data_IF_274487143358
#
_entry.id   IF_274487143358
#
_cell.length_a   1.000
_cell.length_b   1.000
_cell.length_c   1.000
_cell.angle_alpha   90.00
_cell.angle_beta   90.00
_cell.angle_gamma   90.00
#
_symmetry.space_group_name_H-M   'P 1'
#
loop_
_entity.id
_entity.type
_entity.pdbx_description
1 polymer ?
#
# COMPACT_ATOMS: atom_id res chain seq x y z
N UNK A 1 34.49 -60.26 -36.54
CA UNK A 1 34.25 -59.40 -34.85
C UNK A 1 34.14 -57.79 -35.61
N UNK A 2 33.51 -57.10 -35.20
CA UNK A 2 33.65 -55.82 -35.28
C UNK A 2 33.80 -55.23 -34.03
N UNK A 3 34.34 -53.93 -33.75
CA UNK A 3 34.91 -53.03 -33.25
C UNK A 3 33.82 -52.17 -32.36
N UNK A 4 34.12 -52.48 -30.88
CA UNK A 4 32.99 -51.38 -30.13
C UNK A 4 33.92 -49.90 -29.90
N UNK A 5 32.47 -49.01 -30.15
CA UNK A 5 32.77 -47.41 -29.91
C UNK A 5 32.47 -47.41 -28.70
N UNK A 6 33.26 -46.95 -27.75
CA UNK A 6 32.88 -46.34 -26.50
C UNK A 6 32.51 -44.70 -26.27
N UNK A 7 31.13 -44.47 -26.47
CA UNK A 7 30.85 -42.96 -26.18
C UNK A 7 31.53 -42.44 -25.06
N UNK A 8 32.23 -41.47 -25.29
CA UNK A 8 32.46 -40.89 -24.05
C UNK A 8 31.37 -39.97 -23.63
N UNK A 9 30.47 -39.87 -22.66
CA UNK A 9 29.51 -38.49 -22.26
C UNK A 9 30.68 -37.53 -21.09
N UNK A 10 31.53 -36.66 -21.67
CA UNK A 10 31.64 -35.71 -20.98
C UNK A 10 30.12 -34.78 -20.62
N UNK A 11 30.76 -34.48 -19.36
CA UNK A 11 29.43 -34.01 -18.08
C UNK A 11 28.94 -32.30 -18.80
N UNK A 12 28.18 -31.78 -17.52
CA UNK A 12 27.72 -30.64 -17.42
C UNK A 12 27.69 -31.29 -15.89
N UNK A 13 28.25 -30.59 -15.09
CA UNK A 13 28.67 -30.28 -13.43
C UNK A 13 27.32 -29.08 -13.46
N UNK A 14 26.36 -29.43 -13.08
CA UNK A 14 25.64 -28.14 -12.44
C UNK A 14 26.33 -27.62 -11.45
N UNK A 15 26.91 -26.60 -11.24
CA UNK A 15 27.13 -25.99 -10.09
C UNK A 15 25.76 -25.22 -9.07
N UNK A 16 25.33 -26.10 -8.56
CA UNK A 16 24.01 -25.43 -7.02
C UNK A 16 25.19 -24.45 -6.80
N UNK A 17 24.90 -23.15 -6.83
CA UNK A 17 25.11 -22.31 -6.08
C UNK A 17 24.01 -22.47 -4.90
N UNK A 18 24.45 -22.92 -3.80
CA UNK A 18 23.32 -23.05 -2.80
C UNK A 18 22.94 -22.06 -2.27
N UNK A 19 22.12 -21.33 -2.83
CA UNK A 19 21.46 -20.07 -2.11
C UNK A 19 20.73 -20.86 -1.37
N UNK A 20 20.40 -19.78 0.14
CA UNK A 20 20.01 -21.21 1.48
C UNK A 20 18.41 -20.56 0.74
N UNK A 21 18.03 -22.00 0.72
CA UNK A 21 16.72 -22.21 0.40
C UNK A 21 15.78 -22.08 1.14
N UNK A 22 14.53 -21.28 1.14
CA UNK A 22 13.95 -20.61 2.18
C UNK A 22 13.11 -22.18 2.46
N UNK A 23 12.82 -23.04 1.90
CA UNK A 23 11.90 -24.45 2.77
C UNK A 23 12.66 -25.08 1.94
N UNK A 24 14.00 -25.88 2.85
CA UNK A 24 14.51 -26.74 2.14
C UNK A 24 13.94 -28.53 1.89
N UNK A 25 12.91 -28.64 2.31
CA UNK A 25 11.99 -29.79 2.85
C UNK A 25 11.13 -30.31 1.12
N UNK A 26 10.84 -28.67 0.15
CA UNK A 26 10.35 -28.51 -0.84
C UNK A 26 11.56 -29.12 -2.13
N UNK A 27 10.73 -29.11 -3.10
CA UNK A 27 11.30 -29.08 -4.56
C UNK A 27 11.47 -27.03 -5.09
N UNK A 28 12.40 -26.82 -5.67
CA UNK A 28 12.41 -24.89 -5.80
C UNK A 28 10.98 -25.17 -6.54
N UNK A 29 10.39 -25.95 -7.32
CA UNK A 29 9.14 -25.39 -8.21
C UNK A 29 8.34 -25.56 -6.94
N UNK A 30 7.80 -26.44 -5.43
CA UNK A 30 7.07 -26.17 -4.84
C UNK A 30 7.13 -24.91 -3.86
N UNK A 31 8.60 -24.77 -4.23
CA UNK A 31 9.06 -23.18 -3.24
C UNK A 31 8.45 -21.93 -3.78
N UNK A 32 8.64 -21.96 -5.22
CA UNK A 32 7.79 -20.90 -6.01
C UNK A 32 6.43 -20.69 -5.92
N UNK A 33 5.67 -21.86 -5.81
CA UNK A 33 4.18 -22.09 -5.73
C UNK A 33 4.13 -21.67 -4.70
N UNK A 34 4.56 -22.37 -3.39
CA UNK A 34 3.59 -21.56 -2.67
C UNK A 34 4.21 -20.05 -2.33
N UNK A 35 4.89 -19.24 -2.76
CA UNK A 35 5.35 -18.03 -2.67
C UNK A 35 4.32 -17.06 -3.66
N UNK A 36 3.90 -17.28 -4.76
CA UNK A 36 3.15 -17.31 -5.46
C UNK A 36 1.35 -17.30 -5.10
N UNK A 37 1.20 -18.47 -4.17
CA UNK A 37 -0.40 -18.50 -3.82
C UNK A 37 -0.45 -17.64 -2.80
N UNK A 38 0.79 -17.21 -1.79
CA UNK A 38 0.50 -16.14 -0.55
C UNK A 38 0.50 -14.93 -1.18
N UNK A 39 0.91 -14.43 -2.46
CA UNK A 39 1.53 -13.53 -3.14
C UNK A 39 -0.40 -13.25 -3.64
N UNK A 40 -1.21 -13.93 -3.49
CA UNK A 40 -2.49 -14.05 -3.81
C UNK A 40 -2.77 -14.56 -5.65
N UNK A 41 -1.33 -15.28 -6.22
CA UNK A 41 -2.28 -15.48 -7.46
C UNK A 41 -3.17 -17.04 -7.47
N UNK A 42 -3.91 -16.97 -8.50
CA UNK A 42 -4.99 -18.20 -8.63
C UNK A 42 -4.16 -19.42 -8.75
N UNK A 43 -4.55 -20.70 -8.34
CA UNK A 43 -4.43 -21.76 -8.74
C UNK A 43 -3.75 -22.29 -10.16
N UNK A 44 -4.81 -21.59 -10.88
CA UNK A 44 -4.76 -21.39 -12.58
C UNK A 44 -3.40 -20.76 -13.27
N UNK A 45 -3.14 -19.38 -12.21
CA UNK A 45 -2.52 -18.66 -12.87
C UNK A 45 -0.73 -19.25 -12.38
N UNK A 46 -0.33 -19.61 -11.22
CA UNK A 46 0.12 -20.44 -10.51
C UNK A 46 1.03 -21.37 -11.44
N UNK A 47 0.14 -22.57 -12.11
CA UNK A 47 0.34 -23.58 -12.60
C UNK A 47 0.28 -23.09 -13.73
N UNK A 48 0.17 -21.97 -14.45
CA UNK A 48 0.68 -21.59 -16.06
C UNK A 48 2.19 -21.07 -15.91
N UNK A 49 2.14 -20.01 -14.64
CA UNK A 49 3.45 -19.77 -14.68
C UNK A 49 4.77 -20.69 -14.54
N UNK A 50 4.18 -21.65 -13.66
CA UNK A 50 5.57 -22.66 -13.35
C UNK A 50 5.34 -23.81 -14.06
N UNK A 51 4.51 -23.60 -15.59
CA UNK A 51 4.33 -24.86 -16.61
C UNK A 51 3.97 -26.46 -16.01
N UNK A 52 3.30 -26.27 -15.17
CA UNK A 52 2.95 -27.38 -14.07
C UNK A 52 1.33 -27.17 -14.46
N UNK A 53 0.67 -28.58 -14.34
CA UNK A 53 -0.64 -29.39 -14.50
C UNK A 53 -1.01 -28.84 -13.58
N UNK A 54 -2.41 -28.02 -13.53
CA UNK A 54 -3.12 -28.13 -11.83
C UNK A 54 -3.50 -29.23 -11.07
N UNK A 55 -3.45 -30.25 -11.73
CA UNK A 55 -3.00 -31.58 -10.71
C UNK A 55 -2.38 -31.65 -10.12
N UNK A 56 -1.21 -31.35 -10.76
CA UNK A 56 0.20 -31.50 -9.96
C UNK A 56 0.24 -30.80 -8.76
N UNK A 57 -0.38 -29.22 -9.26
CA UNK A 57 -0.38 -27.94 -7.48
C UNK A 57 -1.49 -28.92 -6.91
N UNK A 58 -2.55 -29.37 -6.86
CA UNK A 58 -4.02 -29.72 -5.84
C UNK A 58 -2.91 -30.78 -5.37
N UNK A 59 -2.07 -31.77 -5.50
CA UNK A 59 -1.61 -33.15 -5.32
C UNK A 59 -0.43 -32.21 -4.48
N UNK A 60 0.66 -31.49 -4.46
CA UNK A 60 1.38 -30.75 -3.87
C UNK A 60 0.59 -30.06 -2.53
N UNK A 61 -0.39 -29.18 -3.05
CA UNK A 61 -0.88 -28.73 -1.71
C UNK A 61 -1.58 -29.76 -0.68
N UNK A 62 -1.83 -31.19 -0.91
CA UNK A 62 -2.39 -32.31 -0.55
C UNK A 62 -1.36 -32.37 0.78
N UNK A 63 0.30 -32.34 0.20
CA UNK A 63 1.17 -32.70 0.92
C UNK A 63 1.72 -31.67 2.00
N UNK A 64 1.76 -32.68 3.43
CA UNK A 64 1.88 -31.82 4.33
C UNK A 64 3.01 -30.61 4.95
N UNK A 65 4.57 -31.27 4.37
CA UNK A 65 5.16 -30.23 3.71
C UNK A 65 5.53 -28.77 3.21
N UNK A 66 3.97 -28.79 2.30
CA UNK A 66 3.92 -27.73 1.28
C UNK A 66 2.54 -27.00 2.37
N UNK A 67 2.00 -27.71 3.04
CA UNK A 67 1.11 -26.72 4.16
C UNK A 67 1.96 -26.12 4.78
N UNK A 68 2.91 -26.78 5.55
CA UNK A 68 3.73 -26.26 6.96
C UNK A 68 4.58 -25.11 5.85
N UNK A 69 4.99 -24.89 4.91
CA UNK A 69 6.03 -24.29 3.94
C UNK A 69 5.46 -22.83 3.79
N UNK A 70 3.41 -23.34 3.42
CA UNK A 70 2.26 -22.11 3.29
C UNK A 70 2.10 -21.42 4.42
N UNK A 71 1.92 -22.13 5.25
CA UNK A 71 1.26 -21.37 7.05
C UNK A 71 2.44 -20.72 7.26
N UNK A 72 3.86 -20.83 7.45
CA UNK A 72 4.61 -20.24 7.21
C UNK A 72 5.15 -19.05 6.92
N UNK A 73 4.94 -19.17 5.36
CA UNK A 73 4.83 -18.24 4.38
C UNK A 73 4.03 -16.80 4.42
N UNK A 74 2.78 -17.30 4.74
CA UNK A 74 1.71 -16.52 5.36
C UNK A 74 2.30 -15.74 6.58
N UNK A 75 2.38 -16.12 7.57
CA UNK A 75 2.47 -15.70 8.75
C UNK A 75 4.22 -14.23 8.43
N UNK A 76 4.83 -15.03 8.28
CA UNK A 76 5.58 -14.00 7.53
C UNK A 76 5.57 -12.98 6.78
N UNK A 77 4.55 -13.00 5.88
CA UNK A 77 3.45 -11.98 5.35
C UNK A 77 3.01 -11.01 5.95
N UNK A 78 2.32 -11.96 6.34
CA UNK A 78 1.24 -10.84 7.62
C UNK A 78 2.64 -9.91 8.25
N UNK A 79 3.70 -10.83 8.65
CA UNK A 79 4.43 -10.01 9.81
C UNK A 79 5.48 -8.92 9.16
N UNK A 80 5.32 -9.09 7.88
CA UNK A 80 5.87 -8.08 7.22
C UNK A 80 5.48 -6.79 6.74
N UNK A 81 3.74 -6.92 6.56
CA UNK A 81 2.79 -5.94 6.27
C UNK A 81 2.57 -5.75 8.15
N UNK A 82 2.38 -5.99 8.93
CA UNK A 82 2.46 -5.19 10.01
C UNK A 82 3.28 -4.37 10.33
N UNK A 83 4.73 -5.19 10.19
CA UNK A 83 6.03 -3.85 10.23
C UNK A 83 5.64 -2.64 9.03
N UNK A 84 5.52 -2.95 7.90
CA UNK A 84 5.23 -1.73 6.99
C UNK A 84 4.06 -0.91 7.45
N UNK A 85 2.63 -1.46 7.81
CA UNK A 85 1.93 -0.29 8.36
C UNK A 85 2.13 0.16 9.84
N UNK A 86 3.01 -0.25 10.87
CA UNK A 86 3.40 0.52 11.21
C UNK A 86 4.64 1.35 10.93
N UNK A 87 5.27 0.94 10.34
CA UNK A 87 6.31 2.12 9.66
C UNK A 87 5.83 3.21 9.01
N UNK A 88 4.81 2.79 8.09
CA UNK A 88 4.19 3.97 7.72
C UNK A 88 3.09 5.19 8.50
N UNK A 89 3.05 4.40 9.46
CA UNK A 89 2.13 5.49 10.60
C UNK A 89 3.28 6.67 11.48
N UNK A 90 4.32 5.74 11.93
CA UNK A 90 5.86 6.50 12.21
C UNK A 90 5.93 7.58 11.06
N UNK A 91 6.68 7.44 9.65
CA UNK A 91 6.56 8.69 8.64
C UNK A 91 5.39 9.25 8.21
N UNK A 92 4.41 8.98 8.56
CA UNK A 92 3.21 9.94 8.22
C UNK A 92 3.21 11.04 9.51
N UNK A 93 3.45 10.34 10.86
CA UNK A 93 3.54 11.35 12.28
C UNK A 93 4.78 12.25 12.04
N UNK A 94 5.70 11.36 11.69
CA UNK A 94 7.68 12.37 11.63
C UNK A 94 7.40 13.83 10.44
N UNK A 95 6.66 13.18 9.27
CA UNK A 95 6.37 14.14 8.26
C UNK A 95 5.52 15.48 8.36
N UNK A 96 4.22 14.96 8.92
CA UNK A 96 3.54 16.16 9.58
C UNK A 96 4.21 16.93 10.78
N UNK A 97 4.73 16.58 11.20
CA UNK A 97 5.71 17.15 12.52
C UNK A 97 6.64 17.81 11.53
N UNK A 98 7.46 17.06 11.27
CA UNK A 98 8.50 18.30 9.99
C UNK A 98 7.71 19.31 9.20
N UNK A 99 6.68 19.13 8.85
CA UNK A 99 6.08 20.07 8.23
C UNK A 99 5.42 21.20 8.76
N UNK A 100 5.15 20.84 10.03
CA UNK A 100 4.56 22.14 11.42
C UNK A 100 5.94 22.62 12.02
N UNK A 101 7.40 21.82 11.74
CA UNK A 101 8.21 22.58 11.98
C UNK A 101 9.39 23.48 11.31
N UNK A 102 8.93 23.67 9.73
CA UNK A 102 9.46 23.94 8.58
C UNK A 102 9.41 25.18 8.78
N UNK A 103 10.28 26.28 8.66
CA UNK A 103 10.49 27.64 8.03
C UNK A 103 9.77 27.86 6.88
N UNK A 104 9.61 27.08 5.46
CA UNK A 104 9.21 27.04 4.93
C UNK A 104 7.79 26.96 4.13
N UNK A 105 7.05 26.46 5.51
CA UNK A 105 5.81 26.26 4.89
C UNK A 105 5.09 27.68 5.89
N UNK A 106 3.70 28.13 5.21
CA UNK A 106 3.25 29.51 5.68
C UNK A 106 2.69 29.22 7.41
N UNK A 107 2.77 30.30 8.16
CA UNK A 107 1.93 29.76 9.62
C UNK A 107 0.23 29.63 9.43
N UNK A 108 -0.24 29.84 8.19
CA UNK A 108 -1.90 29.94 8.12
C UNK A 108 -1.88 28.58 7.50
N UNK A 109 -0.86 27.56 6.61
CA UNK A 109 -1.32 26.39 6.19
C UNK A 109 -0.33 24.98 7.36
N UNK A 110 0.65 25.53 7.89
CA UNK A 110 0.54 24.97 9.57
C UNK A 110 -0.94 24.95 10.48
N UNK A 111 -1.01 25.70 10.71
CA UNK A 111 -3.15 25.91 11.13
C UNK A 111 -3.64 24.96 10.49
N UNK A 112 -3.81 24.87 9.06
CA UNK A 112 -4.72 24.40 8.40
C UNK A 112 -4.57 22.61 8.66
N UNK A 113 -2.69 22.36 8.19
CA UNK A 113 -2.37 21.11 8.42
C UNK A 113 -3.19 20.30 10.30
N UNK A 114 -2.67 21.51 10.88
CA UNK A 114 -2.85 21.18 12.70
C UNK A 114 -4.21 20.46 12.46
N UNK A 115 -5.39 21.35 12.17
CA UNK A 115 -6.99 21.07 12.06
C UNK A 115 -7.10 20.13 11.45
N UNK A 116 -6.98 20.37 10.29
CA UNK A 116 -7.31 18.72 9.43
C UNK A 116 -6.79 17.37 10.14
N UNK A 117 -5.56 17.16 11.09
CA UNK A 117 -4.83 15.92 11.70
C UNK A 117 -5.74 16.12 12.95
N UNK A 118 -6.47 17.20 13.57
CA UNK A 118 -6.67 17.03 14.56
C UNK A 118 -8.30 16.65 14.49
N UNK A 119 -9.04 17.14 13.32
CA UNK A 119 -10.40 16.53 12.84
C UNK A 119 -10.37 14.93 12.22
N UNK A 120 -9.29 15.10 11.54
CA UNK A 120 -9.21 13.31 11.20
C UNK A 120 -9.15 12.35 11.92
N UNK A 121 -8.53 12.51 13.09
CA UNK A 121 -8.08 11.73 14.31
C UNK A 121 -9.07 11.45 15.47
N UNK A 122 -9.97 12.29 15.11
CA UNK A 122 -10.94 12.53 16.60
C UNK A 122 -10.35 13.24 17.85
N UNK A 123 -9.26 13.09 17.51
CA UNK A 123 -8.64 14.38 19.15
C UNK A 123 -9.06 15.88 18.94
N UNK A 124 -9.60 16.54 18.06
CA UNK A 124 -10.20 17.67 18.02
C UNK A 124 -11.37 17.95 19.24
N UNK A 125 -12.49 16.73 19.34
CA UNK A 125 -13.19 16.52 20.23
C UNK A 125 -12.82 16.09 21.53
N UNK A 126 -11.64 15.23 21.54
CA UNK A 126 -10.73 15.31 23.00
C UNK A 126 -9.92 16.47 23.63
N UNK A 127 -9.69 17.41 22.70
CA UNK A 127 -9.07 18.81 23.25
C UNK A 127 -10.26 19.93 23.28
N UNK A 128 -11.28 19.63 22.73
CA UNK A 128 -11.97 20.50 23.40
C UNK A 128 -12.73 20.11 25.09
N UNK A 129 -12.42 19.23 25.17
CA UNK A 129 -12.88 18.69 26.53
C UNK A 129 -11.69 18.83 27.65
N UNK A 130 -10.74 18.75 26.95
CA UNK A 130 -9.18 18.63 27.58
C UNK A 130 -8.42 20.27 28.20
N UNK A 131 -8.64 20.97 27.22
CA UNK A 131 -8.71 22.11 27.39
C UNK A 131 -10.05 23.21 27.12
N UNK A 132 -10.36 23.97 28.47
CA UNK A 132 -11.73 24.75 28.66
C UNK A 132 -11.48 25.43 27.81
N UNK A 133 -11.48 25.56 26.37
CA UNK A 133 -11.66 26.22 25.34
C UNK A 133 -12.06 27.18 25.56
N UNK A 134 -12.38 28.59 25.92
CA UNK A 134 -13.60 29.91 26.19
C UNK A 134 -14.43 29.51 24.50
N UNK A 135 -15.49 30.47 24.65
CA UNK A 135 -16.75 30.40 24.01
C UNK A 135 -16.22 30.97 22.44
N UNK A 136 -15.42 32.30 22.47
CA UNK A 136 -14.85 32.92 21.58
C UNK A 136 -13.92 31.70 21.00
N UNK A 137 -12.95 30.65 21.51
CA UNK A 137 -11.87 30.09 20.53
C UNK A 137 -12.44 29.17 20.27
N UNK A 138 -13.96 28.48 20.69
CA UNK A 138 -14.50 27.53 19.90
C UNK A 138 -15.25 28.49 18.79
N UNK A 139 -16.08 29.42 19.55
CA UNK A 139 -16.58 30.06 18.21
C UNK A 139 -15.53 30.68 17.14
N UNK A 140 -14.15 30.75 17.23
CA UNK A 140 -13.04 31.40 16.30
C UNK A 140 -12.78 29.58 15.32
N UNK A 141 -13.15 28.31 16.32
CA UNK A 141 -12.63 27.30 15.29
C UNK A 141 -13.79 27.00 14.25
N UNK A 142 -15.00 26.86 15.04
CA UNK A 142 -15.73 26.68 14.47
C UNK A 142 -16.41 27.30 12.75
N UNK A 143 -16.53 29.01 12.66
CA UNK A 143 -16.02 29.85 11.72
C UNK A 143 -15.25 29.68 11.07
N UNK A 144 -13.76 29.10 11.55
CA UNK A 144 -12.73 28.74 10.43
C UNK A 144 -12.83 27.25 9.76
N UNK A 145 -13.64 26.24 10.32
CA UNK A 145 -13.86 25.15 10.10
C UNK A 145 -14.93 25.30 8.89
N UNK A 146 -16.13 26.25 9.27
CA UNK A 146 -16.97 26.32 8.32
C UNK A 146 -16.37 27.05 6.99
N UNK A 147 -15.63 28.38 7.38
CA UNK A 147 -14.84 28.54 6.25
C UNK A 147 -14.37 27.54 4.92
N UNK A 148 -13.14 26.89 6.18
CA UNK A 148 -12.65 25.59 4.93
C UNK A 148 -13.46 24.94 4.14
N UNK A 149 -14.56 24.32 4.96
CA UNK A 149 -15.55 23.40 4.64
C UNK A 149 -16.20 23.98 3.22
N UNK A 150 -16.67 25.21 3.49
CA UNK A 150 -17.22 26.33 2.21
C UNK A 150 -16.29 26.04 0.97
N UNK A 151 -14.97 26.47 1.59
CA UNK A 151 -13.88 26.92 0.08
C UNK A 151 -13.66 25.61 -0.36
N UNK A 152 -13.87 24.21 0.57
CA UNK A 152 -13.43 22.65 -0.23
C UNK A 152 -14.83 22.68 -0.81
N UNK A 153 -16.09 22.93 -0.70
CA UNK A 153 -17.26 22.35 -1.45
C UNK A 153 -17.72 23.70 -2.36
N UNK A 154 -17.18 24.97 -2.77
CA UNK A 154 -16.79 25.52 -3.96
C UNK A 154 -16.18 25.36 -4.67
N UNK A 155 -14.84 25.26 -4.67
CA UNK A 155 -13.79 24.38 -5.49
C UNK A 155 -14.24 23.04 -5.92
N UNK A 156 -14.88 22.32 -5.44
CA UNK A 156 -15.48 20.84 -5.84
C UNK A 156 -16.83 20.96 -6.57
N UNK A 157 -17.65 21.84 -6.37
CA UNK A 157 -18.39 22.68 -6.90
C UNK A 157 -18.35 23.26 -8.60
N UNK A 158 -16.84 23.89 -8.34
CA UNK A 158 -16.51 24.65 -9.61
C UNK A 158 -16.03 23.46 -11.08
N UNK A 159 -14.81 22.94 -9.76
CA UNK A 159 -14.41 21.84 -10.77
C UNK A 159 -15.51 20.92 -11.46
N UNK A 160 -16.54 20.45 -10.72
CA UNK A 160 -17.60 19.47 -11.33
C UNK A 160 -18.22 20.54 -12.37
N UNK A 161 -18.64 21.39 -12.38
CA UNK A 161 -19.26 22.18 -13.40
C UNK A 161 -18.10 22.12 -14.35
N UNK A 162 -17.22 22.45 -14.73
CA UNK A 162 -16.21 22.33 -15.46
C UNK A 162 -16.10 20.94 -16.30
N UNK A 163 -15.93 20.05 -15.61
CA UNK A 163 -15.93 18.54 -16.01
C UNK A 163 -17.14 18.38 -16.35
N UNK A 164 -18.58 18.79 -16.10
CA UNK A 164 -19.51 18.05 -17.18
C UNK A 164 -19.35 19.05 -18.37
N UNK A 165 -19.18 20.20 -18.18
CA UNK A 165 -18.99 21.13 -19.67
C UNK A 165 -18.01 20.24 -20.74
N UNK A 166 -16.93 19.51 -19.94
CA UNK A 166 -15.82 18.66 -20.99
C UNK A 166 -16.34 17.28 -20.89
N UNK A 167 -17.70 17.08 -20.70
CA UNK A 167 -18.35 16.06 -20.94
C UNK A 167 -18.09 14.41 -20.13
N UNK A 168 -17.26 14.79 -18.70
CA UNK A 168 -16.57 13.53 -17.92
C UNK A 168 -18.07 13.44 -16.58
N UNK A 169 -18.60 12.13 -16.19
CA UNK A 169 -18.95 11.82 -15.52
C UNK A 169 -18.86 11.91 -13.81
N UNK A 170 -19.74 12.80 -12.94
CA UNK A 170 -19.19 13.44 -11.56
C UNK A 170 -19.10 12.37 -10.22
N UNK A 171 -19.09 11.09 -10.81
CA UNK A 171 -19.58 9.74 -9.60
C UNK A 171 -17.73 9.28 -9.00
N UNK A 172 -16.86 9.90 -10.24
CA UNK A 172 -15.61 9.73 -9.36
C UNK A 172 -14.72 10.73 -9.16
N UNK A 173 -15.22 12.22 -8.67
CA UNK A 173 -14.51 13.33 -8.66
C UNK A 173 -14.24 13.27 -7.01
N UNK A 174 -14.72 12.80 -5.82
CA UNK A 174 -14.17 13.10 -4.75
C UNK A 174 -13.27 12.02 -4.33
N UNK A 175 -13.09 10.68 -5.15
CA UNK A 175 -11.47 9.77 -4.91
C UNK A 175 -10.66 10.69 -5.36
N UNK A 176 -10.81 10.91 -6.66
CA UNK A 176 -9.87 11.37 -7.37
C UNK A 176 -8.80 12.83 -7.25
N UNK A 177 -10.05 13.94 -6.48
CA UNK A 177 -9.63 15.42 -5.56
C UNK A 177 -8.94 14.78 -4.37
N UNK A 178 -9.09 13.56 -3.69
CA UNK A 178 -8.19 13.23 -2.28
C UNK A 178 -7.20 12.60 -2.52
N UNK A 179 -6.51 12.01 -4.09
CA UNK A 179 -5.92 11.18 -4.46
C UNK A 179 -5.00 12.53 -4.98
N UNK A 180 -5.55 13.61 -6.04
CA UNK A 180 -4.23 14.62 -6.26
C UNK A 180 -4.48 15.17 -4.92
N UNK A 181 -4.95 15.71 -3.88
CA UNK A 181 -4.97 16.98 -2.64
C UNK A 181 -3.52 15.72 -1.95
N UNK A 182 -3.63 14.71 -1.77
CA UNK A 182 -2.55 13.24 -1.44
C UNK A 182 -0.98 13.36 -2.16
N UNK A 183 -1.00 14.06 -3.10
CA UNK A 183 -0.02 13.92 -4.29
C UNK A 183 0.73 15.43 -4.48
N UNK A 184 -0.02 16.51 -3.92
CA UNK A 184 0.63 17.83 -3.86
C UNK A 184 0.74 18.22 -5.21
N UNK A 185 0.46 17.85 -6.09
CA UNK A 185 -0.18 18.66 -7.49
C UNK A 185 -0.82 19.33 -7.60
N UNK A 186 -1.55 19.90 -6.85
CA UNK A 186 -2.70 21.63 -7.11
C UNK A 186 -1.44 22.58 -6.74
N UNK A 187 -0.48 22.62 -8.04
CA UNK A 187 0.11 23.87 -7.82
C UNK A 187 0.10 25.03 -9.32
N UNK A 188 -0.03 26.22 -9.03
CA UNK A 188 -0.09 27.24 -10.20
C UNK A 188 -0.95 27.26 -11.44
N UNK A 189 -2.04 27.62 -11.53
CA UNK A 189 -2.81 27.58 -12.79
C UNK A 189 -4.68 28.17 -12.07
N UNK A 190 -4.86 28.85 -11.34
CA UNK A 190 -6.10 29.73 -11.29
C UNK A 190 -5.79 30.85 -10.32
N UNK A 191 -5.79 32.32 -10.98
CA UNK A 191 -5.66 33.15 -10.21
C UNK A 191 -6.01 33.69 -8.68
#
# INVERSE_FOLDING_TARGET
MPAVRKKKKSGKTEQNQTESRLYPDLSLEQEKAVILIVEGHSATDTAKKLRISRSTLYEWKAQKAFKEAYEREERKVISEMRGMSLNLQVEAFASIRAALRSTKVSPLEKARLGLKYLADTDNLQRYKTQFELNEDSQKAITEFFTIINDQIDGLVDSRSKELLKNGHHPDHLKEELHWKLQEGELDQGVV
#
